data_IF_680671620724
#
_entry.id   IF_680671620724
#
_cell.length_a   1.000
_cell.length_b   1.000
_cell.length_c   1.000
_cell.angle_alpha   90.00
_cell.angle_beta   90.00
_cell.angle_gamma   90.00
#
_symmetry.space_group_name_H-M   'P 1'
#
loop_
_entity.id
_entity.type
_entity.pdbx_description
1 polymer ?
#
# COMPACT_ATOMS: atom_id res chain seq x y z
N UNK A 1 24.11 -8.31 3.49
CA UNK A 1 24.19 -9.69 3.85
C UNK A 1 23.24 -10.03 4.90
N UNK A 2 22.15 -10.21 5.52
CA UNK A 2 21.35 -10.52 6.33
C UNK A 2 21.51 -12.26 6.55
N UNK A 3 22.55 -12.75 7.64
CA UNK A 3 23.02 -14.19 8.43
C UNK A 3 21.33 -14.82 8.59
N UNK A 4 20.68 -15.85 8.19
CA UNK A 4 19.59 -16.39 8.77
C UNK A 4 20.44 -17.75 9.15
N UNK A 5 19.60 -18.00 10.58
CA UNK A 5 20.21 -18.85 11.41
C UNK A 5 18.86 -19.55 11.99
N UNK A 6 19.20 -20.80 11.65
CA UNK A 6 17.96 -22.61 11.72
C UNK A 6 18.35 -22.78 13.73
N UNK A 7 17.55 -22.38 14.51
CA UNK A 7 17.62 -23.01 15.64
C UNK A 7 17.22 -24.30 15.50
N UNK A 8 17.51 -25.38 15.52
CA UNK A 8 17.58 -27.41 15.65
C UNK A 8 17.81 -27.13 17.16
N UNK A 9 17.87 -28.69 17.71
CA UNK A 9 17.46 -29.35 18.69
C UNK A 9 17.77 -28.16 19.81
N UNK A 10 17.16 -28.11 21.06
CA UNK A 10 16.97 -27.66 22.02
C UNK A 10 17.33 -28.46 22.98
N UNK A 11 18.20 -28.66 24.11
CA UNK A 11 18.53 -29.33 25.15
C UNK A 11 18.88 -28.51 26.40
N UNK A 12 18.32 -29.36 27.60
CA UNK A 12 19.04 -28.67 29.27
C UNK A 12 19.70 -30.14 29.46
N UNK A 13 21.35 -29.34 29.43
CA UNK A 13 22.54 -30.17 30.03
C UNK A 13 21.74 -30.84 31.58
N UNK A 14 20.85 -30.27 32.40
CA UNK A 14 20.76 -30.80 33.44
C UNK A 14 19.69 -30.53 34.35
N UNK A 15 18.92 -31.53 34.49
CA UNK A 15 17.68 -31.43 35.36
C UNK A 15 17.51 -30.36 36.02
N UNK A 16 17.91 -29.79 36.63
CA UNK A 16 18.07 -28.12 37.83
C UNK A 16 18.86 -27.28 36.75
N UNK A 17 19.33 -27.03 36.07
CA UNK A 17 19.62 -25.67 35.27
C UNK A 17 18.96 -25.06 34.61
N UNK A 18 18.47 -23.64 34.80
CA UNK A 18 18.85 -22.45 34.23
C UNK A 18 19.28 -22.56 32.64
N UNK A 19 20.09 -22.81 32.11
CA UNK A 19 20.59 -22.90 30.79
C UNK A 19 20.36 -24.01 29.47
N UNK A 20 20.00 -23.45 28.77
CA UNK A 20 19.44 -24.33 27.49
C UNK A 20 20.63 -23.93 26.68
N UNK A 21 20.88 -24.99 26.16
CA UNK A 21 21.76 -25.21 24.63
C UNK A 21 20.96 -25.15 23.34
N UNK A 22 21.44 -24.44 22.00
CA UNK A 22 20.66 -24.32 21.05
C UNK A 22 21.76 -24.88 19.73
N UNK A 23 20.97 -25.70 18.92
CA UNK A 23 22.36 -25.82 17.82
C UNK A 23 21.66 -24.64 16.84
N UNK A 24 22.12 -24.54 16.06
CA UNK A 24 22.07 -23.03 15.59
C UNK A 24 22.88 -23.50 14.33
N UNK A 25 22.08 -23.38 13.18
CA UNK A 25 22.64 -23.93 11.83
C UNK A 25 22.58 -22.49 10.75
N UNK A 26 23.23 -21.70 10.37
CA UNK A 26 23.70 -20.96 9.36
C UNK A 26 21.98 -21.85 8.09
N UNK A 27 21.75 -20.97 7.37
CA UNK A 27 20.83 -20.86 6.33
C UNK A 27 20.72 -19.68 5.30
N UNK A 28 19.81 -19.99 4.29
CA UNK A 28 19.75 -18.94 3.52
C UNK A 28 18.52 -19.38 2.97
N UNK A 29 17.75 -18.93 1.94
CA UNK A 29 16.57 -18.70 1.30
C UNK A 29 15.91 -19.98 0.58
N UNK A 30 16.97 -20.91 0.45
CA UNK A 30 16.60 -22.31 -0.21
C UNK A 30 16.77 -22.99 0.89
N UNK A 31 16.30 -23.01 2.22
CA UNK A 31 15.99 -24.24 3.03
C UNK A 31 15.07 -24.34 3.07
N UNK A 32 14.21 -25.63 2.79
CA UNK A 32 12.76 -25.95 2.71
C UNK A 32 12.31 -25.49 3.92
N UNK A 33 12.54 -25.91 5.07
CA UNK A 33 11.93 -25.15 6.31
C UNK A 33 11.68 -23.68 5.94
N UNK A 34 12.19 -22.99 5.43
CA UNK A 34 12.25 -21.38 5.93
C UNK A 34 11.00 -21.50 4.50
N UNK A 35 11.60 -21.82 3.11
CA UNK A 35 10.59 -21.62 2.14
C UNK A 35 9.12 -22.53 3.06
N UNK A 36 8.74 -23.38 3.71
CA UNK A 36 7.36 -23.97 3.83
C UNK A 36 6.99 -23.30 5.14
N UNK A 37 7.44 -22.88 6.20
CA UNK A 37 6.94 -21.33 6.69
C UNK A 37 6.68 -20.53 6.38
N UNK A 38 7.46 -20.13 5.13
CA UNK A 38 6.79 -18.80 4.25
C UNK A 38 5.43 -19.19 3.74
N UNK A 39 5.56 -20.32 3.39
CA UNK A 39 4.42 -20.54 2.13
C UNK A 39 3.08 -21.01 3.14
N UNK A 40 3.20 -21.40 4.41
CA UNK A 40 2.67 -21.10 5.54
C UNK A 40 1.97 -19.60 5.91
N UNK A 41 2.91 -18.92 6.58
CA UNK A 41 2.55 -17.64 6.73
C UNK A 41 1.60 -17.18 5.55
N UNK A 42 2.24 -17.31 4.06
CA UNK A 42 1.35 -17.02 2.95
C UNK A 42 0.07 -17.20 3.35
N UNK A 43 -0.10 -18.58 3.25
CA UNK A 43 -1.61 -18.63 3.41
C UNK A 43 -2.53 -18.66 4.82
N UNK A 44 -1.78 -18.35 5.56
CA UNK A 44 -2.31 -17.34 7.06
C UNK A 44 -2.66 -16.21 6.65
N UNK A 45 -2.01 -15.33 5.95
CA UNK A 45 -2.19 -14.12 5.72
C UNK A 45 -2.47 -13.93 4.27
N UNK A 46 -3.62 -15.15 3.74
CA UNK A 46 -4.26 -15.18 2.48
C UNK A 46 -5.45 -14.27 2.73
N UNK A 47 -6.45 -13.82 4.17
CA UNK A 47 -7.34 -12.94 4.52
C UNK A 47 -7.19 -11.25 2.93
N UNK A 48 -7.68 -10.85 2.67
CA UNK A 48 -7.62 -9.63 1.77
C UNK A 48 -6.92 -8.71 2.77
N UNK A 49 -6.74 -8.48 3.71
CA UNK A 49 -6.04 -7.88 4.70
C UNK A 49 -4.49 -7.62 4.25
N UNK A 50 -4.29 -9.05 4.56
CA UNK A 50 -2.76 -9.63 4.98
C UNK A 50 -2.43 -9.88 3.86
N UNK A 51 -2.92 -9.96 2.65
CA UNK A 51 -2.62 -10.30 0.72
C UNK A 51 -1.98 -9.01 0.53
N UNK A 52 -2.97 -7.97 0.84
CA UNK A 52 -2.94 -6.35 0.39
C UNK A 52 -1.65 -5.76 1.28
N UNK A 53 -0.79 -6.13 2.49
CA UNK A 53 0.08 -5.68 3.52
C UNK A 53 0.75 -6.57 2.25
N UNK A 54 0.89 -7.32 2.75
CA UNK A 54 2.01 -8.38 1.71
C UNK A 54 2.90 -7.52 0.32
N UNK A 55 1.47 -7.14 -0.61
CA UNK A 55 1.68 -6.53 -1.58
C UNK A 55 2.41 -5.31 -1.49
N UNK A 56 2.22 -4.65 -0.26
CA UNK A 56 2.71 -3.50 -0.03
C UNK A 56 4.01 -3.49 0.43
N UNK A 57 4.72 -4.56 0.95
CA UNK A 57 5.89 -5.07 1.44
C UNK A 57 6.56 -5.35 0.16
N UNK A 58 6.11 -5.78 -0.28
CA UNK A 58 6.73 -6.45 -2.02
C UNK A 58 7.17 -5.12 -2.63
N UNK A 59 6.26 -4.47 -2.70
CA UNK A 59 6.63 -2.67 -3.32
C UNK A 59 7.87 -2.32 -3.08
N UNK A 60 7.71 -1.99 -1.84
CA UNK A 60 8.84 -1.25 -0.96
C UNK A 60 10.26 -1.57 -1.37
N UNK A 61 10.35 -3.52 -0.89
CA UNK A 61 11.19 -4.20 -1.41
C UNK A 61 12.14 -3.83 -2.84
N UNK A 62 10.88 -3.39 -3.35
CA UNK A 62 11.72 -3.62 -5.24
C UNK A 62 10.94 -4.94 -5.76
N UNK A 63 10.39 -5.74 -5.32
CA UNK A 63 9.51 -7.08 -6.14
C UNK A 63 8.20 -6.55 -6.40
N UNK A 64 8.90 -5.51 -7.62
CA UNK A 64 7.46 -5.14 -8.54
C UNK A 64 6.71 -6.42 -9.38
N UNK A 65 6.89 -7.14 -9.70
CA UNK A 65 6.15 -8.33 -10.91
C UNK A 65 5.61 -9.10 -9.48
N UNK A 66 6.12 -9.54 -8.31
CA UNK A 66 5.13 -9.94 -7.60
C UNK A 66 4.34 -9.43 -7.02
N UNK A 67 4.61 -8.04 -6.61
CA UNK A 67 3.45 -7.19 -6.24
C UNK A 67 2.13 -7.41 -7.08
N UNK A 68 2.49 -6.85 -8.42
CA UNK A 68 1.51 -6.54 -9.86
C UNK A 68 0.63 -7.95 -9.48
N UNK A 69 0.95 -9.17 -9.76
CA UNK A 69 0.30 -10.48 -10.00
C UNK A 69 -0.28 -10.63 -8.10
N UNK A 70 -0.12 -10.66 -6.70
CA UNK A 70 -0.86 -10.47 -5.83
C UNK A 70 -2.06 -9.08 -6.03
N UNK A 71 -1.48 -8.14 -6.58
CA UNK A 71 -2.48 -7.11 -6.74
C UNK A 71 -3.37 -7.35 -7.83
N UNK A 72 -3.17 -8.41 -8.64
CA UNK A 72 -4.29 -8.38 -9.87
C UNK A 72 -5.01 -10.19 -9.35
N UNK A 73 -4.39 -10.94 -8.76
CA UNK A 73 -5.17 -11.51 -7.79
C UNK A 73 -6.58 -11.14 -6.98
N UNK A 74 -5.94 -9.98 -6.13
CA UNK A 74 -7.08 -9.47 -5.29
C UNK A 74 -7.66 -8.39 -5.84
N UNK A 75 -7.79 -7.86 -7.00
CA UNK A 75 -8.51 -7.22 -8.13
C UNK A 75 -9.17 -8.10 -8.30
N UNK A 76 -9.45 -9.78 -8.88
CA UNK A 76 -10.34 -10.55 -9.35
C UNK A 76 -11.17 -10.83 -8.07
N UNK A 77 -10.83 -10.94 -6.94
CA UNK A 77 -11.63 -10.86 -5.83
C UNK A 77 -12.59 -10.16 -5.16
N UNK A 78 -11.99 -8.79 -5.47
CA UNK A 78 -12.54 -7.67 -4.91
C UNK A 78 -13.78 -7.18 -4.97
N UNK A 79 -14.59 -7.57 -3.75
CA UNK A 79 -16.11 -7.40 -3.84
C UNK A 79 -16.81 -5.77 -3.71
N UNK A 80 -15.97 -4.91 -3.23
CA UNK A 80 -16.20 -3.60 -3.13
C UNK A 80 -15.80 -2.78 -4.11
N UNK A 81 -16.38 -1.58 -4.66
CA UNK A 81 -15.85 -0.90 -5.66
C UNK A 81 -14.29 0.09 -5.15
N UNK A 82 -14.92 -0.10 -3.71
CA UNK A 82 -14.08 1.07 -2.89
C UNK A 82 -12.45 -0.03 -2.62
N UNK A 83 -12.57 -1.29 -2.80
CA UNK A 83 -11.04 -1.88 -2.64
C UNK A 83 -10.37 -1.91 -3.88
N UNK A 84 -11.37 -1.95 -5.30
CA UNK A 84 -10.85 -2.09 -6.74
C UNK A 84 -10.35 -0.97 -6.38
N UNK A 85 -10.73 0.73 -6.26
CA UNK A 85 -10.29 1.73 -6.32
C UNK A 85 -8.69 1.34 -5.33
N UNK A 86 -8.81 1.37 -4.65
CA UNK A 86 -7.48 1.15 -3.36
C UNK A 86 -5.95 0.03 -4.66
N UNK A 87 -6.80 -0.93 -5.11
CA UNK A 87 -5.80 -1.83 -5.76
C UNK A 87 -5.71 -1.42 -7.17
N UNK A 88 -6.04 -0.80 -8.05
CA UNK A 88 -5.94 0.33 -8.89
C UNK A 88 -4.74 1.29 -8.66
N UNK A 89 -5.02 1.83 -7.55
CA UNK A 89 -4.50 2.60 -7.32
C UNK A 89 -2.64 2.26 -7.06
N UNK A 90 -2.80 1.14 -6.02
CA UNK A 90 -1.33 0.37 -5.86
C UNK A 90 -0.70 -0.62 -7.12
N UNK A 91 -1.30 -0.90 -8.23
CA UNK A 91 -0.90 -1.04 -9.17
C UNK A 91 -0.60 -0.16 -10.22
N UNK A 92 -1.22 0.92 -10.22
CA UNK A 92 -0.70 2.38 -10.66
C UNK A 92 1.05 2.73 -10.28
N UNK A 93 1.11 2.49 -8.38
CA UNK A 93 2.16 2.80 -8.53
C UNK A 93 3.23 2.13 -8.94
N UNK A 94 3.41 0.36 -8.37
CA UNK A 94 3.78 -0.74 -8.98
C UNK A 94 4.11 0.08 -10.51
N UNK A 95 3.49 0.08 -11.71
CA UNK A 95 4.17 0.30 -12.68
C UNK A 95 4.84 1.68 -13.22
N UNK A 96 4.13 2.45 -11.98
CA UNK A 96 5.36 3.18 -11.95
C UNK A 96 6.61 3.28 -11.45
N UNK A 97 6.59 2.39 -10.51
CA UNK A 97 8.47 2.09 -10.18
C UNK A 97 8.70 1.29 -11.13
N UNK A 98 8.47 0.78 -12.39
CA UNK A 98 8.43 -0.07 -13.38
C UNK A 98 8.97 0.79 -14.49
N UNK A 99 8.90 2.30 -14.41
CA UNK A 99 8.79 2.85 -15.53
C UNK A 99 7.95 2.89 -16.95
N UNK A 100 6.84 1.80 -16.01
CA UNK A 100 6.07 1.81 -16.71
C UNK A 100 4.48 2.74 -17.01
N UNK A 101 4.98 4.28 -17.51
CA UNK A 101 4.86 5.40 -16.99
C UNK A 101 2.89 5.53 -17.98
N UNK A 102 2.77 5.19 -19.09
CA UNK A 102 1.54 5.22 -19.75
C UNK A 102 0.79 3.81 -19.00
N UNK A 103 1.12 3.03 -18.45
CA UNK A 103 0.08 2.05 -17.40
C UNK A 103 0.05 2.55 -15.94
N UNK A 104 1.11 2.96 -15.84
CA UNK A 104 0.92 3.83 -14.67
C UNK A 104 -0.58 4.32 -14.61
N UNK A 105 -0.71 5.78 -15.53
CA UNK A 105 -1.39 6.44 -15.87
C UNK A 105 -2.83 5.92 -15.92
N UNK A 106 -3.01 4.91 -16.67
CA UNK A 106 -4.11 4.34 -17.31
C UNK A 106 -5.19 3.56 -15.96
N UNK A 107 -3.83 3.16 -14.64
CA UNK A 107 -4.47 2.02 -13.40
C UNK A 107 -4.74 3.49 -12.66
N UNK A 108 -4.01 4.34 -12.40
CA UNK A 108 -4.40 5.94 -11.77
C UNK A 108 -5.69 6.49 -12.01
N UNK A 109 -5.99 6.68 -13.62
CA UNK A 109 -6.90 7.08 -13.86
C UNK A 109 -8.73 6.17 -13.64
N UNK A 110 -8.73 4.76 -13.79
CA UNK A 110 -9.46 3.74 -13.06
C UNK A 110 -9.83 4.13 -11.80
N UNK A 111 -8.57 4.05 -11.02
CA UNK A 111 -8.83 4.62 -9.41
C UNK A 111 -9.66 5.70 -9.34
N UNK A 112 -9.28 6.66 -9.99
CA UNK A 112 -9.89 7.80 -9.66
C UNK A 112 -11.59 8.24 -9.88
N UNK A 113 -11.54 7.71 -11.00
CA UNK A 113 -12.69 6.89 -11.73
C UNK A 113 -14.32 6.52 -10.99
N UNK A 114 -13.48 5.49 -10.02
CA UNK A 114 -14.40 4.33 -9.13
C UNK A 114 -14.09 5.45 -8.36
N UNK A 115 -13.01 6.65 -7.61
CA UNK A 115 -12.94 7.22 -6.20
C UNK A 115 -14.34 8.33 -6.81
N UNK A 116 -14.40 9.14 -7.80
CA UNK A 116 -14.89 10.26 -7.88
C UNK A 116 -16.79 9.71 -7.87
N UNK A 117 -17.50 8.20 -7.96
CA UNK A 117 -18.49 7.91 -8.15
C UNK A 117 -18.69 7.69 -6.45
N UNK A 118 -17.83 7.28 -5.79
CA UNK A 118 -17.89 6.67 -4.12
C UNK A 118 -17.74 7.82 -3.33
N UNK A 119 -17.23 9.09 -3.47
CA UNK A 119 -16.59 9.52 -2.72
C UNK A 119 -16.82 11.13 -2.73
N UNK A 120 -17.32 12.01 -1.71
CA UNK A 120 -17.53 13.49 -2.33
C UNK A 120 -16.45 14.40 -2.82
N UNK A 121 -16.94 15.40 -3.98
CA UNK A 121 -15.90 16.41 -4.35
C UNK A 121 -14.64 16.32 -3.99
N UNK A 122 -14.82 16.70 -2.73
CA UNK A 122 -13.50 17.42 -1.82
C UNK A 122 -12.69 16.33 -0.87
N UNK A 123 -12.81 14.92 -0.97
CA UNK A 123 -12.23 13.80 -0.69
C UNK A 123 -10.78 13.90 -0.97
N UNK A 124 -9.83 13.68 0.18
CA UNK A 124 -8.48 13.82 0.19
C UNK A 124 -8.26 12.70 -0.80
N UNK A 125 -8.57 11.39 -1.06
CA UNK A 125 -8.40 10.66 -2.23
C UNK A 125 -8.56 11.12 -3.38
N UNK A 126 -9.44 11.60 -3.87
CA UNK A 126 -9.71 12.51 -5.38
C UNK A 126 -7.92 13.39 -5.33
N UNK A 127 -8.09 14.53 -4.16
CA UNK A 127 -6.43 14.84 -4.55
C UNK A 127 -5.29 14.24 -4.58
N UNK A 128 -5.12 13.00 -3.90
CA UNK A 128 -4.19 12.37 -3.40
C UNK A 128 -4.35 11.38 -5.18
N UNK A 129 -5.02 10.92 -6.21
CA UNK A 129 -5.40 9.93 -7.30
C UNK A 129 -4.52 11.27 -8.61
N UNK A 130 -4.98 12.57 -8.62
CA UNK A 130 -4.84 13.31 -9.23
C UNK A 130 -3.27 13.69 -9.22
N UNK A 131 -3.25 14.23 -7.74
CA UNK A 131 -1.66 14.58 -7.62
C UNK A 131 -0.47 13.20 -8.17
N UNK A 132 -0.89 11.79 -8.06
CA UNK A 132 -0.10 10.83 -8.69
C UNK A 132 -0.22 10.67 -10.14
N UNK A 133 -1.33 10.91 -10.63
CA UNK A 133 -0.94 11.14 -12.06
C UNK A 133 -0.76 12.60 -12.84
N UNK A 134 -0.34 13.47 -11.76
CA UNK A 134 0.12 15.02 -12.40
C UNK A 134 1.91 14.18 -11.77
N UNK A 135 2.49 13.73 -11.18
CA UNK A 135 3.66 13.13 -10.89
C UNK A 135 4.09 12.52 -12.21
N UNK A 136 3.29 11.37 -12.77
CA UNK A 136 3.53 10.27 -13.81
C UNK A 136 3.94 11.54 -15.07
N UNK A 137 2.86 12.69 -15.30
CA UNK A 137 3.33 13.19 -16.56
C UNK A 137 4.33 13.93 -16.50
N UNK A 138 4.95 14.35 -14.57
CA UNK A 138 5.70 15.30 -14.96
C UNK A 138 6.83 14.10 -15.16
N UNK A 139 7.32 13.31 -14.98
CA UNK A 139 8.28 12.39 -15.30
C UNK A 139 8.76 12.11 -16.78
N UNK A 140 7.18 11.64 -16.94
CA UNK A 140 7.15 11.93 -18.83
C UNK A 140 8.00 13.07 -19.72
N UNK A 141 7.52 14.27 -18.75
CA UNK A 141 8.08 15.72 -19.18
C UNK A 141 6.98 16.00 -20.60
N UNK A 142 5.60 15.70 -19.94
CA UNK A 142 4.42 16.60 -20.45
C UNK A 142 3.96 17.22 -19.16
N UNK A 143 4.59 18.42 -19.28
CA UNK A 143 4.59 19.41 -18.32
C UNK A 143 3.20 19.94 -17.87
N UNK A 144 2.41 20.50 -19.19
CA UNK A 144 1.41 20.64 -19.51
C UNK A 144 -0.13 20.11 -18.67
N UNK A 145 0.12 18.73 -18.74
CA UNK A 145 -1.11 17.91 -18.00
C UNK A 145 -0.60 17.48 -17.04
N UNK A 146 0.82 17.58 -16.31
CA UNK A 146 1.24 17.60 -15.30
C UNK A 146 0.77 18.65 -14.20
N UNK A 147 0.62 19.74 -15.10
CA UNK A 147 -0.47 21.14 -13.85
C UNK A 147 -1.61 20.90 -14.12
N UNK A 148 -2.43 20.42 -15.51
CA UNK A 148 -3.85 20.56 -14.80
C UNK A 148 -4.20 19.77 -13.79
N UNK A 149 -3.29 18.33 -14.08
CA UNK A 149 -3.95 17.34 -12.88
C UNK A 149 -3.30 17.87 -11.82
N UNK A 150 -2.44 18.39 -11.00
CA UNK A 150 -1.89 19.39 -10.00
C UNK A 150 -2.87 20.58 -9.27
N UNK A 151 -3.44 21.30 -10.24
CA UNK A 151 -4.59 22.12 -10.36
C UNK A 151 -5.27 21.59 -9.32
N UNK A 152 -5.83 20.82 -10.51
CA UNK A 152 -7.19 19.52 -9.59
C UNK A 152 -6.86 19.27 -8.58
N UNK A 153 -5.91 18.50 -8.26
CA UNK A 153 -5.59 18.38 -7.06
C UNK A 153 -5.35 19.79 -5.68
N UNK A 154 -5.03 20.42 -6.40
CA UNK A 154 -5.26 21.52 -5.18
C UNK A 154 -6.68 22.16 -5.19
N UNK A 155 -7.15 22.31 -6.20
CA UNK A 155 -8.69 23.12 -6.15
C UNK A 155 -9.55 22.21 -5.26
N UNK A 156 -9.50 20.89 -4.79
CA UNK A 156 -9.76 19.57 -4.62
C UNK A 156 -9.74 19.66 -2.76
N UNK A 157 -8.05 20.03 -2.55
CA UNK A 157 -7.63 20.50 -1.18
C UNK A 157 -7.99 21.92 -0.90
N UNK A 158 -8.65 22.83 -1.43
CA UNK A 158 -8.86 23.91 -1.42
C UNK A 158 -10.31 24.39 -0.75
N UNK A 159 -10.94 23.57 -1.01
CA UNK A 159 -12.89 23.12 -1.09
C UNK A 159 -12.79 22.59 0.44
N UNK A 160 -13.25 23.33 1.30
CA UNK A 160 -13.58 23.60 2.75
C UNK A 160 -14.08 21.94 2.95
N UNK A 161 -13.71 21.52 3.63
CA UNK A 161 -14.64 19.79 4.25
C UNK A 161 -15.89 20.35 4.55
N UNK A 162 -17.27 20.18 3.97
CA UNK A 162 -18.13 20.46 4.72
C UNK A 162 -18.24 20.05 6.28
N UNK A 163 -18.76 21.32 6.68
CA UNK A 163 -18.69 21.83 8.21
C UNK A 163 -19.57 20.54 9.17
N UNK A 164 -19.10 19.25 8.66
CA UNK A 164 -20.09 18.65 9.70
C UNK A 164 -19.40 18.60 10.92
N UNK A 165 -20.00 19.23 12.06
CA UNK A 165 -20.44 19.79 13.74
C UNK A 165 -20.31 20.86 14.27
N UNK A 166 -21.37 20.61 15.51
CA UNK A 166 -21.80 21.84 16.01
C UNK A 166 -20.56 22.72 16.59
N UNK A 167 -19.19 22.24 16.23
CA UNK A 167 -17.86 22.89 17.19
C UNK A 167 -18.35 24.51 16.84
N UNK A 168 -18.63 25.24 15.69
CA UNK A 168 -17.73 26.55 15.42
C UNK A 168 -19.01 27.55 15.85
N UNK A 169 -20.10 26.90 16.29
CA UNK A 169 -20.84 27.99 17.94
C UNK A 169 -20.18 28.29 18.93
N UNK A 170 -19.08 27.23 19.38
CA UNK A 170 -18.52 27.97 20.38
C UNK A 170 -16.97 28.90 20.07
N UNK A 171 -16.56 29.06 18.58
CA UNK A 171 -15.71 29.59 18.49
C UNK A 171 -16.41 31.16 17.59
N UNK A 172 -17.25 31.33 17.54
CA UNK A 172 -17.65 33.00 17.51
C UNK A 172 -17.89 33.51 18.78
N UNK A 173 -18.81 33.24 19.55
CA UNK A 173 -18.80 33.66 20.97
C UNK A 173 -17.98 34.40 22.05
N UNK A 174 -16.53 33.31 21.64
CA UNK A 174 -15.48 34.15 22.20
C UNK A 174 -14.87 35.26 21.71
N UNK A 175 -15.22 35.50 20.58
CA UNK A 175 -14.38 36.59 19.89
C UNK A 175 -15.00 37.94 19.77
N UNK A 176 -16.51 38.16 20.75
CA UNK A 176 -17.36 39.12 20.92
C UNK A 176 -17.60 39.63 21.96
N UNK A 177 -16.63 38.85 23.46
CA UNK A 177 -16.35 39.63 24.92
C UNK A 177 -15.36 40.02 25.11
#
# INVERSE_FOLDING_TARGET
MHTVFRVGEIKQPTENSRLWEAQLTITDESDSQLVGLTDRIKEAVRDPTGSQRMATLMLKEGHFDQAEELYNELLQNASHDSDRASIYHQLGSTKYHQGQYQQAVKFYQKSLKIREKALPPTHPDLATSCSCIGGVYSDMGEYSKALEYYEKSHKIKEKPLPLTHPDLAEKAEREIT
#
